data_IF_254240929088
#
_entry.id   IF_254240929088
#
_cell.length_a   1.000
_cell.length_b   1.000
_cell.length_c   1.000
_cell.angle_alpha   90.00
_cell.angle_beta   90.00
_cell.angle_gamma   90.00
#
_symmetry.space_group_name_H-M   'P 1'
#
loop_
_entity.id
_entity.type
_entity.pdbx_description
1 polymer ?
#
# COMPACT_ATOMS: atom_id res chain seq x y z
N UNK A 1 -10.11 -24.55 -9.84
CA UNK A 1 -11.19 -23.04 -9.42
C UNK A 1 -10.37 -22.22 -9.00
N UNK A 2 -10.17 -21.25 -9.74
CA UNK A 2 -9.23 -20.32 -9.47
C UNK A 2 -9.57 -19.15 -7.94
N UNK A 3 -9.03 -19.37 -6.80
CA UNK A 3 -9.23 -18.53 -5.88
C UNK A 3 -9.31 -16.91 -6.15
N UNK A 4 -9.83 -15.93 -6.97
CA UNK A 4 -9.14 -15.02 -7.16
C UNK A 4 -9.41 -14.51 -5.82
N UNK A 5 -8.38 -14.18 -5.49
CA UNK A 5 -7.88 -13.35 -4.05
C UNK A 5 -8.80 -12.23 -3.88
N UNK A 6 -9.55 -12.27 -2.99
CA UNK A 6 -10.71 -10.70 -2.70
C UNK A 6 -9.86 -9.45 -2.49
N UNK A 7 -8.90 -9.23 -2.23
CA UNK A 7 -7.49 -8.56 -1.87
C UNK A 7 -7.12 -8.00 -3.09
N UNK A 8 -6.61 -9.26 -4.29
CA UNK A 8 -6.72 -8.50 -5.51
C UNK A 8 -7.66 -7.81 -6.52
N UNK A 9 -8.98 -8.40 -6.32
CA UNK A 9 -10.10 -7.74 -7.17
C UNK A 9 -10.28 -6.40 -6.51
N UNK A 10 -10.38 -6.33 -5.13
CA UNK A 10 -10.14 -4.28 -4.53
C UNK A 10 -8.98 -4.05 -4.96
N UNK A 11 -7.87 -4.23 -4.99
CA UNK A 11 -6.82 -3.50 -5.58
C UNK A 11 -6.90 -3.06 -7.02
N UNK A 12 -7.81 -4.30 -7.66
CA UNK A 12 -7.68 -4.05 -9.33
C UNK A 12 -9.10 -2.52 -9.32
N UNK A 13 -10.19 -2.61 -8.32
CA UNK A 13 -10.98 -1.53 -8.72
C UNK A 13 -10.48 -0.11 -8.52
N UNK A 14 -9.53 -0.21 -7.35
CA UNK A 14 -9.23 1.32 -6.81
C UNK A 14 -8.13 1.50 -7.55
N UNK A 15 -7.16 0.55 -8.63
CA UNK A 15 -6.87 1.27 -9.86
C UNK A 15 -7.39 1.37 -11.14
N UNK A 16 -8.50 1.07 -10.94
CA UNK A 16 -9.33 1.75 -12.34
C UNK A 16 -9.28 3.42 -12.19
N UNK A 17 -9.48 4.14 -10.90
CA UNK A 17 -9.05 5.24 -10.82
C UNK A 17 -7.99 6.03 -10.84
N UNK A 18 -6.91 5.05 -10.97
CA UNK A 18 -5.27 5.79 -11.20
C UNK A 18 -4.66 5.16 -12.06
N UNK A 19 -4.92 5.92 -13.35
CA UNK A 19 -4.87 4.95 -14.58
C UNK A 19 -3.62 5.10 -15.24
N UNK A 20 -2.75 6.49 -14.48
CA UNK A 20 -1.52 6.24 -14.36
C UNK A 20 -0.82 6.11 -14.14
N UNK A 21 -1.29 5.36 -12.93
CA UNK A 21 0.25 4.36 -11.91
C UNK A 21 0.27 3.16 -12.32
N UNK A 22 1.71 3.07 -12.55
CA UNK A 22 1.75 1.09 -12.57
C UNK A 22 1.24 0.30 -11.65
N UNK A 23 1.58 -1.06 -11.96
CA UNK A 23 0.68 -1.63 -10.36
C UNK A 23 1.67 -1.83 -9.06
N UNK A 24 3.26 -1.31 -9.32
CA UNK A 24 3.85 -1.60 -8.42
C UNK A 24 3.90 -0.11 -7.62
N UNK A 25 3.52 0.66 -8.70
CA UNK A 25 3.77 2.39 -7.94
C UNK A 25 1.94 2.65 -6.95
N UNK A 26 1.19 1.99 -7.66
CA UNK A 26 0.09 1.59 -6.50
C UNK A 26 0.19 0.58 -5.36
N UNK A 27 0.73 -0.23 -5.33
CA UNK A 27 1.08 -1.09 -4.29
C UNK A 27 1.86 -0.07 -3.41
N UNK A 28 2.70 0.67 -3.62
CA UNK A 28 3.80 1.33 -2.52
C UNK A 28 3.00 2.96 -2.33
N UNK A 29 1.34 3.09 -2.79
CA UNK A 29 1.06 3.79 -2.56
C UNK A 29 -0.19 3.92 -1.76
N UNK A 30 -0.30 2.98 -2.07
CA UNK A 30 -1.63 1.61 -0.98
C UNK A 30 -1.05 1.71 0.54
N UNK A 31 0.61 1.31 0.32
CA UNK A 31 0.89 1.38 1.51
C UNK A 31 1.53 2.39 2.30
N UNK A 32 1.50 3.56 1.47
CA UNK A 32 1.33 4.75 2.05
C UNK A 32 0.30 5.25 2.76
N UNK A 33 -0.65 4.88 2.02
CA UNK A 33 -2.10 5.71 2.15
C UNK A 33 -2.80 4.80 3.96
N UNK A 34 -1.93 3.56 3.53
CA UNK A 34 -2.46 2.40 5.13
C UNK A 34 -2.17 3.27 6.26
N UNK A 35 -0.63 3.31 5.92
CA UNK A 35 0.38 3.80 7.05
C UNK A 35 0.19 4.98 7.47
N UNK A 36 -0.20 6.16 6.66
CA UNK A 36 -0.59 7.24 6.94
C UNK A 36 -1.94 7.79 7.52
N UNK A 37 -2.82 6.58 7.70
CA UNK A 37 -4.08 6.56 8.52
C UNK A 37 -4.51 6.41 9.72
N UNK A 38 -3.07 5.01 9.76
CA UNK A 38 -3.38 4.24 11.09
C UNK A 38 -1.46 4.44 11.61
N UNK A 39 -1.78 5.82 12.37
CA UNK A 39 -0.87 6.29 13.23
C UNK A 39 0.85 5.57 12.80
N UNK A 40 0.91 6.05 11.13
CA UNK A 40 2.33 5.49 10.63
C UNK A 40 2.63 4.00 11.07
N UNK A 41 1.35 3.19 11.25
CA UNK A 41 1.65 1.84 10.70
C UNK A 41 2.56 1.21 9.81
N UNK A 42 3.70 0.20 10.48
CA UNK A 42 4.56 -0.36 9.22
C UNK A 42 6.02 0.26 9.16
N UNK A 43 6.11 1.98 9.44
CA UNK A 43 6.80 2.76 9.60
C UNK A 43 8.08 2.28 9.94
N UNK A 44 9.72 2.32 8.94
CA UNK A 44 10.49 1.45 9.46
C UNK A 44 11.89 2.41 9.20
N UNK A 45 12.63 2.62 9.92
CA UNK A 45 14.33 3.26 9.20
C UNK A 45 15.12 1.71 8.73
N UNK A 46 15.23 1.79 7.76
CA UNK A 46 17.00 1.18 7.38
C UNK A 46 17.75 1.81 6.72
N UNK A 47 18.96 1.29 6.78
CA UNK A 47 20.08 1.83 6.26
C UNK A 47 20.57 0.97 4.50
N UNK A 48 21.09 1.60 3.50
CA UNK A 48 21.44 1.34 2.68
C UNK A 48 22.53 1.96 2.48
N UNK A 49 23.66 0.88 2.04
CA UNK A 49 24.91 0.30 1.68
C UNK A 49 25.11 1.16 0.44
N UNK A 50 25.38 2.53 0.23
CA UNK A 50 25.76 2.96 -0.96
C UNK A 50 27.88 3.54 -1.28
N UNK A 51 27.46 3.43 -2.58
CA UNK A 51 28.61 3.35 -3.23
C UNK A 51 29.90 3.56 -1.90
N UNK A 52 31.18 2.83 -1.59
CA UNK A 52 31.79 2.84 -0.63
C UNK A 52 31.71 2.70 0.59
N UNK A 53 30.92 1.75 0.88
CA UNK A 53 30.29 1.18 1.88
C UNK A 53 29.49 2.24 3.18
N UNK A 54 29.29 3.05 2.83
CA UNK A 54 28.72 4.51 3.53
C UNK A 54 27.06 3.92 3.88
N UNK A 55 26.83 4.11 5.19
CA UNK A 55 24.94 3.86 5.57
C UNK A 55 24.25 4.75 5.10
N UNK A 56 22.90 5.20 4.02
CA UNK A 56 22.08 6.44 4.01
C UNK A 56 20.96 5.85 4.62
N UNK A 57 20.69 6.27 5.78
CA UNK A 57 19.64 6.04 6.46
C UNK A 57 17.94 6.19 5.07
N UNK A 58 17.29 5.64 5.23
CA UNK A 58 15.76 5.74 4.14
C UNK A 58 14.94 4.97 5.39
N UNK A 59 13.63 5.49 4.49
CA UNK A 59 12.19 5.18 5.80
C UNK A 59 11.60 4.48 4.89
N UNK A 60 11.11 3.59 4.81
CA UNK A 60 9.90 2.17 4.00
C UNK A 60 8.74 2.14 5.04
N UNK A 61 8.16 1.54 4.63
CA UNK A 61 6.89 1.14 4.70
C UNK A 61 7.03 -0.65 4.70
N UNK A 62 6.85 -1.45 5.93
CA UNK A 62 6.54 -2.72 6.20
C UNK A 62 5.19 -3.08 6.55
N UNK A 63 4.35 -4.03 5.51
CA UNK A 63 2.86 -3.91 6.48
C UNK A 63 2.85 -5.73 6.26
N UNK A 64 4.35 -6.06 6.69
CA UNK A 64 4.59 -7.86 7.12
C UNK A 64 3.33 -8.59 8.12
N UNK A 65 2.98 -7.41 9.20
CA UNK A 65 2.38 -7.69 10.18
C UNK A 65 0.65 -7.01 10.18
N UNK A 66 0.13 -6.97 8.57
CA UNK A 66 -1.25 -6.27 8.55
C UNK A 66 -1.83 -7.68 8.52
N UNK A 67 -3.02 -7.31 8.85
CA UNK A 67 -3.95 -8.48 8.85
C UNK A 67 -4.76 -8.57 7.70
N UNK A 68 -4.69 -9.82 6.72
CA UNK A 68 -5.75 -9.67 5.64
C UNK A 68 -6.91 -8.98 5.37
N UNK A 69 -7.67 -8.95 6.68
CA UNK A 69 -9.09 -8.60 7.27
C UNK A 69 -8.82 -6.53 7.38
N UNK A 70 -7.86 -6.52 7.89
CA UNK A 70 -7.91 -5.25 7.97
C UNK A 70 -7.55 -4.47 6.58
N UNK A 71 -6.55 -4.78 5.86
CA UNK A 71 -6.44 -4.76 4.63
C UNK A 71 -7.90 -4.39 3.54
N UNK A 72 -8.17 -5.69 3.96
CA UNK A 72 -9.34 -5.63 3.08
C UNK A 72 -10.55 -4.65 3.56
N UNK A 73 -10.89 -4.07 4.61
CA UNK A 73 -11.18 -3.00 5.00
C UNK A 73 -11.03 -1.79 4.70
N UNK A 74 -9.80 -1.76 4.72
CA UNK A 74 -8.98 -0.41 4.27
C UNK A 74 -9.05 -0.29 2.68
N UNK A 75 -9.24 -1.30 1.63
CA UNK A 75 -9.24 -0.96 0.63
C UNK A 75 -10.83 -0.60 0.32
N UNK A 76 -11.81 -1.28 0.98
CA UNK A 76 -13.32 -1.03 0.52
C UNK A 76 -13.24 0.63 1.18
N UNK A 77 -13.15 1.06 2.13
CA UNK A 77 -13.05 2.21 2.53
C UNK A 77 -12.54 3.29 1.49
N UNK A 78 -11.35 3.09 0.75
CA UNK A 78 -10.52 4.00 -0.37
C UNK A 78 -11.59 3.75 -1.30
N UNK A 79 -12.25 2.67 -1.80
CA UNK A 79 -13.36 2.19 -2.59
C UNK A 79 -14.53 3.35 -2.63
N UNK A 80 -15.19 3.27 -1.53
CA UNK A 80 -16.43 4.36 -0.95
C UNK A 80 -15.78 5.99 -0.76
N UNK A 81 -14.82 6.03 -1.03
CA UNK A 81 -14.33 7.46 -0.82
C UNK A 81 -14.08 8.12 -2.01
N UNK A 82 -13.85 7.30 -3.47
CA UNK A 82 -13.91 7.36 -4.71
C UNK A 82 -14.84 7.64 -5.54
N UNK A 83 -16.13 6.84 -4.81
CA UNK A 83 -17.32 7.13 -5.48
C UNK A 83 -17.61 8.27 -4.55
N UNK A 84 -17.67 8.53 -3.96
CA UNK A 84 -18.25 9.94 -3.10
C UNK A 84 -17.84 11.15 -3.75
N UNK A 85 -16.50 10.86 -4.14
CA UNK A 85 -15.31 11.97 -5.06
C UNK A 85 -16.40 12.55 -5.90
N UNK A 86 -17.18 11.76 -7.05
CA UNK A 86 -17.05 12.02 -8.33
C UNK A 86 -18.34 12.08 -8.22
#
# INVERSE_FOLDING_TARGET
MEHKSKIISLVYEIWKFHPTMRFFQLLDWLGYEYSSRNDRFGRREGYETVSKGDKQPYLFIDLYYLEDKQFEEFLLTLISEQHDST
#
